data_IF_736297542108
#
_entry.id   IF_736297542108
#
_cell.length_a   1.000
_cell.length_b   1.000
_cell.length_c   1.000
_cell.angle_alpha   90.00
_cell.angle_beta   90.00
_cell.angle_gamma   90.00
#
_symmetry.space_group_name_H-M   'P 1'
#
loop_
_entity.id
_entity.type
_entity.pdbx_description
1 polymer ?
#
# COMPACT_ATOMS: atom_id res chain seq x y z
N UNK A 1 -65.86 58.99 -50.58
CA UNK A 1 -64.75 59.18 -50.49
C UNK A 1 -64.76 61.17 -50.70
N UNK A 2 -65.28 61.67 -49.99
CA UNK A 2 -64.60 63.23 -50.21
C UNK A 2 -64.40 63.94 -48.50
N UNK A 3 -63.25 64.48 -48.57
CA UNK A 3 -61.85 64.52 -47.77
C UNK A 3 -63.08 65.78 -47.22
N UNK A 4 -63.33 65.48 -45.86
CA UNK A 4 -63.29 66.75 -45.32
C UNK A 4 -61.96 67.87 -44.66
N UNK A 5 -61.32 68.42 -45.86
CA UNK A 5 -60.25 69.13 -45.42
C UNK A 5 -60.89 70.48 -44.56
N UNK A 6 -60.29 69.99 -43.21
CA UNK A 6 -60.28 71.23 -42.33
C UNK A 6 -59.53 72.49 -42.62
N UNK A 7 -59.96 73.89 -42.40
CA UNK A 7 -59.54 75.22 -42.89
C UNK A 7 -58.60 75.45 -41.68
N UNK A 8 -57.51 75.56 -42.18
CA UNK A 8 -56.34 75.91 -41.28
C UNK A 8 -56.40 76.96 -40.20
N UNK A 9 -55.86 76.36 -38.85
CA UNK A 9 -56.41 77.50 -37.64
C UNK A 9 -55.39 78.99 -38.09
N UNK A 10 -56.02 79.78 -38.12
CA UNK A 10 -55.26 81.24 -37.96
C UNK A 10 -54.53 80.95 -37.06
N UNK A 11 -52.88 81.72 -36.92
CA UNK A 11 -52.02 81.47 -36.05
C UNK A 11 -52.93 82.89 -35.39
N UNK A 12 -53.12 82.84 -33.98
CA UNK A 12 -53.47 84.06 -33.09
C UNK A 12 -52.54 84.77 -33.06
N UNK A 13 -52.53 86.13 -32.85
CA UNK A 13 -51.51 86.78 -32.23
C UNK A 13 -50.96 86.73 -30.81
N UNK A 14 -49.92 86.46 -30.80
CA UNK A 14 -49.10 86.91 -29.42
C UNK A 14 -49.37 87.85 -28.92
N UNK A 15 -50.12 88.17 -27.80
CA UNK A 15 -50.33 89.50 -27.10
C UNK A 15 -48.87 89.96 -26.69
N UNK A 16 -48.22 89.30 -26.67
CA UNK A 16 -46.28 89.84 -26.42
C UNK A 16 -45.32 89.83 -27.69
N UNK A 17 -44.69 90.36 -28.07
CA UNK A 17 -43.87 90.55 -29.02
C UNK A 17 -43.01 89.47 -29.21
N UNK A 18 -42.65 88.53 -29.65
CA UNK A 18 -41.44 87.37 -29.49
C UNK A 18 -40.39 88.35 -30.07
N UNK A 19 -38.99 87.71 -29.26
CA UNK A 19 -38.07 88.64 -29.51
C UNK A 19 -36.98 87.62 -29.68
N UNK A 20 -37.24 86.64 -29.20
CA UNK A 20 -36.22 85.37 -28.60
C UNK A 20 -36.48 84.05 -29.40
N UNK A 21 -37.74 83.53 -29.80
CA UNK A 21 -37.88 81.93 -30.97
C UNK A 21 -37.18 82.09 -32.33
N UNK A 22 -37.21 83.22 -32.90
CA UNK A 22 -36.28 83.82 -33.98
C UNK A 22 -34.80 83.35 -34.27
N UNK A 23 -34.54 83.85 -33.36
CA UNK A 23 -32.68 83.91 -32.92
C UNK A 23 -32.32 82.50 -32.05
N UNK A 24 -33.36 81.87 -31.24
CA UNK A 24 -33.21 80.53 -31.03
C UNK A 24 -33.47 78.84 -31.38
N UNK A 25 -34.03 79.19 -32.62
CA UNK A 25 -35.12 78.41 -33.51
C UNK A 25 -34.19 76.96 -33.33
N UNK A 26 -33.26 76.64 -33.30
CA UNK A 26 -32.42 75.39 -33.29
C UNK A 26 -32.63 74.64 -32.07
N UNK A 27 -32.39 75.49 -30.91
CA UNK A 27 -32.97 75.42 -29.44
C UNK A 27 -34.39 74.88 -28.74
N UNK A 28 -35.38 75.79 -29.70
CA UNK A 28 -36.74 75.53 -29.60
C UNK A 28 -36.94 73.60 -29.99
N UNK A 29 -36.47 74.06 -31.72
CA UNK A 29 -36.20 72.24 -31.96
C UNK A 29 -35.92 71.32 -31.61
N UNK A 30 -34.39 70.91 -30.36
CA UNK A 30 -33.94 70.18 -29.84
C UNK A 30 -35.29 70.07 -28.59
N UNK A 31 -35.18 70.96 -27.85
CA UNK A 31 -36.21 70.66 -26.78
C UNK A 31 -37.42 70.22 -27.10
N UNK A 32 -37.84 70.22 -28.41
CA UNK A 32 -39.37 69.97 -28.21
C UNK A 32 -39.16 68.10 -29.53
N UNK A 33 -37.51 67.92 -29.69
CA UNK A 33 -37.26 66.39 -30.19
C UNK A 33 -36.92 65.86 -28.59
N UNK A 34 -36.62 66.27 -27.67
CA UNK A 34 -36.08 65.94 -26.23
C UNK A 34 -37.56 65.59 -25.35
N UNK A 35 -38.32 66.61 -25.58
CA UNK A 35 -39.27 66.60 -24.46
C UNK A 35 -40.98 66.95 -24.86
N UNK A 36 -40.72 66.60 -26.40
CA UNK A 36 -42.20 66.48 -26.85
C UNK A 36 -43.22 67.28 -27.60
N UNK A 37 -42.61 69.14 -26.38
CA UNK A 37 -43.56 69.89 -26.35
C UNK A 37 -43.29 71.25 -27.30
N UNK A 38 -44.16 72.04 -27.81
CA UNK A 38 -43.90 72.90 -28.69
C UNK A 38 -43.87 74.38 -27.31
N UNK A 39 -42.79 74.53 -27.18
CA UNK A 39 -42.58 75.60 -25.62
C UNK A 39 -43.36 76.78 -25.85
N UNK A 40 -43.62 77.13 -27.14
CA UNK A 40 -43.82 78.80 -27.27
C UNK A 40 -45.74 78.66 -27.52
N UNK A 41 -46.23 77.49 -27.82
CA UNK A 41 -47.68 77.36 -27.86
C UNK A 41 -48.40 77.07 -26.69
N UNK A 42 -47.19 75.96 -25.73
CA UNK A 42 -47.65 75.74 -24.40
C UNK A 42 -47.61 76.76 -23.49
N UNK A 43 -46.86 77.98 -23.44
CA UNK A 43 -46.64 78.90 -22.93
C UNK A 43 -47.99 79.96 -23.12
N UNK A 44 -48.27 80.43 -24.12
CA UNK A 44 -49.04 81.26 -24.90
C UNK A 44 -50.43 80.66 -24.02
N UNK A 45 -50.82 79.16 -24.52
CA UNK A 45 -52.07 78.70 -23.89
C UNK A 45 -52.06 78.76 -22.42
N UNK A 46 -51.09 78.55 -21.09
CA UNK A 46 -50.51 79.03 -19.79
C UNK A 46 -51.30 79.98 -19.71
N UNK A 47 -50.56 81.28 -20.38
CA UNK A 47 -50.58 82.69 -19.99
C UNK A 47 -51.97 82.96 -19.94
N UNK A 48 -52.83 82.43 -21.10
CA UNK A 48 -54.07 82.97 -21.48
C UNK A 48 -54.71 82.24 -20.42
N UNK A 49 -54.76 81.60 -19.47
CA UNK A 49 -55.37 80.98 -18.45
C UNK A 49 -56.15 79.93 -19.19
N UNK A 50 -56.22 79.32 -20.24
CA UNK A 50 -56.64 77.76 -20.55
C UNK A 50 -56.21 76.65 -19.44
N UNK A 51 -57.79 76.44 -18.71
CA UNK A 51 -57.49 76.12 -17.56
C UNK A 51 -56.77 74.18 -18.38
N UNK A 52 -57.17 73.24 -19.39
CA UNK A 52 -56.82 72.24 -19.84
C UNK A 52 -55.34 72.18 -19.82
N UNK A 53 -54.68 73.05 -20.07
CA UNK A 53 -53.35 73.14 -20.14
C UNK A 53 -52.43 73.66 -19.41
N UNK A 54 -52.94 74.15 -18.25
CA UNK A 54 -52.58 74.37 -17.24
C UNK A 54 -52.53 73.48 -16.12
N UNK A 55 -53.70 72.76 -16.21
CA UNK A 55 -53.95 71.04 -15.50
C UNK A 55 -53.13 69.85 -15.91
N UNK A 56 -52.78 70.56 -17.48
CA UNK A 56 -51.80 68.97 -17.61
C UNK A 56 -50.03 69.71 -17.63
N UNK A 57 -50.13 70.73 -17.31
CA UNK A 57 -48.51 71.11 -17.04
C UNK A 57 -48.52 70.68 -15.64
N UNK A 58 -49.61 71.02 -14.28
CA UNK A 58 -49.80 70.51 -12.95
C UNK A 58 -49.24 69.25 -12.69
N UNK A 59 -49.90 68.39 -13.41
CA UNK A 59 -50.10 66.78 -13.91
C UNK A 59 -48.56 66.45 -13.99
N UNK A 60 -48.19 67.42 -15.28
CA UNK A 60 -46.54 66.93 -15.78
C UNK A 60 -45.36 66.97 -14.59
N UNK A 61 -45.84 67.95 -13.69
CA UNK A 61 -45.07 68.02 -12.81
C UNK A 61 -44.96 67.50 -11.71
N UNK A 62 -46.40 67.42 -11.35
CA UNK A 62 -46.32 66.30 -9.95
C UNK A 62 -45.94 65.03 -10.33
N UNK A 63 -46.11 64.53 -11.58
CA UNK A 63 -45.52 63.40 -12.19
C UNK A 63 -44.05 62.94 -12.13
N UNK A 64 -42.85 64.34 -12.32
CA UNK A 64 -41.74 64.48 -12.59
C UNK A 64 -40.97 64.62 -10.99
N UNK A 65 -41.80 65.70 -10.23
CA UNK A 65 -41.55 65.40 -9.26
C UNK A 65 -41.19 63.91 -8.36
N UNK A 66 -42.74 63.35 -8.29
CA UNK A 66 -42.54 61.80 -7.86
C UNK A 66 -41.75 60.64 -8.88
N UNK A 67 -41.49 60.90 -10.01
CA UNK A 67 -40.26 60.15 -10.48
C UNK A 67 -38.92 60.71 -10.13
N UNK A 68 -38.17 62.04 -9.98
CA UNK A 68 -37.45 61.92 -9.35
C UNK A 68 -37.10 61.42 -8.09
N UNK A 69 -37.82 61.39 -7.21
CA UNK A 69 -38.05 61.25 -5.91
C UNK A 69 -38.00 59.26 -5.97
N UNK A 70 -38.66 58.85 -6.65
CA UNK A 70 -39.08 57.33 -6.56
C UNK A 70 -37.70 56.75 -7.23
N UNK A 71 -37.57 57.03 -8.76
CA UNK A 71 -37.00 56.32 -9.92
C UNK A 71 -34.92 56.08 -9.51
N UNK A 72 -34.71 57.10 -8.45
CA UNK A 72 -33.60 56.29 -7.91
C UNK A 72 -33.52 55.25 -6.73
N UNK A 73 -34.39 55.51 -5.91
CA UNK A 73 -34.94 54.68 -4.94
C UNK A 73 -35.27 53.12 -5.58
N UNK A 74 -36.03 53.05 -6.38
CA UNK A 74 -36.31 52.16 -6.76
C UNK A 74 -35.04 51.10 -8.00
N UNK A 75 -34.60 52.07 -8.93
CA UNK A 75 -32.96 51.74 -9.20
C UNK A 75 -32.27 50.85 -8.10
N UNK A 76 -32.09 51.53 -7.35
CA UNK A 76 -31.02 50.84 -5.86
C UNK A 76 -31.73 50.04 -6.18
N UNK A 77 -33.18 50.10 -5.47
CA UNK A 77 -33.48 48.27 -5.04
C UNK A 77 -33.60 47.54 -5.97
N UNK A 78 -33.27 47.40 -7.34
CA UNK A 78 -33.70 46.72 -7.94
C UNK A 78 -31.86 46.03 -8.59
N UNK A 79 -31.19 47.02 -8.59
CA UNK A 79 -29.69 46.77 -8.45
C UNK A 79 -29.47 45.82 -7.06
N UNK A 80 -29.64 46.48 -6.14
CA UNK A 80 -29.16 45.93 -4.68
C UNK A 80 -30.10 44.27 -4.84
N UNK A 81 -31.54 43.89 -5.60
CA UNK A 81 -31.72 42.84 -5.46
C UNK A 81 -31.01 41.91 -6.43
N UNK A 82 -30.70 42.09 -7.81
CA UNK A 82 -30.05 41.55 -8.72
C UNK A 82 -28.70 41.55 -7.88
N UNK A 83 -27.82 41.92 -7.33
CA UNK A 83 -26.39 41.67 -6.79
C UNK A 83 -26.76 40.85 -5.65
N UNK A 84 -27.88 40.71 -4.69
CA UNK A 84 -28.28 39.72 -3.60
C UNK A 84 -28.35 38.62 -4.48
N UNK A 85 -29.19 38.41 -5.25
CA UNK A 85 -29.40 37.18 -6.50
C UNK A 85 -28.21 36.62 -7.14
N UNK A 86 -27.56 37.71 -7.25
CA UNK A 86 -26.39 37.20 -8.21
C UNK A 86 -25.43 36.05 -7.35
N UNK A 87 -25.15 37.14 -6.30
CA UNK A 87 -23.76 36.65 -5.15
C UNK A 87 -24.98 35.91 -4.28
N UNK A 88 -25.71 35.56 -3.49
CA UNK A 88 -26.42 34.39 -3.05
C UNK A 88 -26.10 32.73 -4.13
N UNK A 89 -26.58 33.41 -5.65
CA UNK A 89 -26.41 32.09 -6.73
C UNK A 89 -24.66 31.76 -6.83
N UNK A 90 -24.24 32.54 -6.76
CA UNK A 90 -22.31 32.16 -6.74
C UNK A 90 -22.18 31.52 -5.60
N UNK A 91 -22.33 32.10 -4.37
CA UNK A 91 -22.01 31.41 -2.97
C UNK A 91 -22.66 29.80 -2.90
N UNK A 92 -24.08 29.87 -3.30
CA UNK A 92 -24.69 28.43 -3.36
C UNK A 92 -23.49 27.38 -3.84
N UNK A 93 -23.41 28.16 -5.26
CA UNK A 93 -22.59 27.19 -5.88
C UNK A 93 -21.19 26.77 -5.23
N UNK A 94 -20.73 28.00 -5.03
CA UNK A 94 -18.98 27.41 -4.10
C UNK A 94 -19.55 26.92 -3.20
N UNK A 95 -20.24 26.28 -2.56
CA UNK A 95 -20.59 25.56 -1.35
C UNK A 95 -20.82 24.66 -1.58
N UNK A 96 -21.80 24.09 -2.26
CA UNK A 96 -21.84 22.54 -3.15
C UNK A 96 -20.83 22.44 -3.64
N UNK A 97 -19.58 23.23 -4.51
CA UNK A 97 -18.42 23.05 -5.34
C UNK A 97 -17.42 22.34 -3.92
N UNK A 98 -17.38 22.96 -2.71
CA UNK A 98 -16.58 22.84 -2.08
C UNK A 98 -17.17 21.21 -1.02
N UNK A 99 -18.31 21.33 -0.88
CA UNK A 99 -18.83 20.12 -0.22
C UNK A 99 -18.99 18.83 -0.96
N UNK A 100 -18.59 19.16 -2.08
CA UNK A 100 -18.43 18.01 -3.81
C UNK A 100 -17.59 17.81 -3.15
N UNK A 101 -16.42 18.19 -3.63
CA UNK A 101 -15.22 17.92 -3.36
C UNK A 101 -14.15 17.57 -2.10
N UNK A 102 -14.94 17.86 -0.91
CA UNK A 102 -14.53 17.18 0.39
C UNK A 102 -15.11 15.79 0.41
N UNK A 103 -16.55 15.83 -0.11
CA UNK A 103 -17.35 14.72 0.34
C UNK A 103 -16.34 13.71 -0.23
N UNK A 104 -15.83 13.91 -1.61
CA UNK A 104 -15.21 12.74 -2.61
C UNK A 104 -13.40 12.53 -1.82
N UNK A 105 -12.98 13.53 -1.62
CA UNK A 105 -11.96 13.25 -0.63
C UNK A 105 -12.37 12.16 0.66
N UNK A 106 -13.05 12.56 1.17
CA UNK A 106 -13.48 11.53 2.78
C UNK A 106 -14.35 10.18 2.23
N UNK A 107 -14.36 9.68 1.02
CA UNK A 107 -14.84 8.80 0.37
C UNK A 107 -13.83 8.17 -0.14
N UNK A 108 -12.75 8.83 -1.04
CA UNK A 108 -11.53 8.39 -1.17
C UNK A 108 -10.71 7.70 0.46
N UNK A 109 -10.43 8.87 1.20
CA UNK A 109 -9.54 8.42 2.66
C UNK A 109 -10.42 7.22 3.13
N UNK A 110 -11.79 7.03 3.31
CA UNK A 110 -12.06 5.80 3.53
C UNK A 110 -12.06 4.49 3.01
N UNK A 111 -12.10 4.27 1.69
CA UNK A 111 -11.59 3.35 0.69
C UNK A 111 -10.54 2.81 1.09
N UNK A 112 -9.24 4.27 1.29
CA UNK A 112 -7.98 3.90 1.07
C UNK A 112 -7.60 3.36 2.92
N UNK A 113 -8.22 3.45 3.55
CA UNK A 113 -7.99 3.16 5.48
C UNK A 113 -8.62 1.77 5.36
N UNK A 114 -9.57 1.40 4.43
CA UNK A 114 -10.20 -0.11 4.03
C UNK A 114 -9.43 -0.93 3.46
N UNK A 115 -8.51 -0.48 2.56
CA UNK A 115 -7.45 -0.94 1.73
C UNK A 115 -6.10 -1.12 2.75
N UNK A 116 -5.66 -0.33 3.31
CA UNK A 116 -4.59 -0.68 4.43
C UNK A 116 -5.00 -1.67 5.59
N UNK A 117 -6.49 -1.60 6.06
CA UNK A 117 -6.75 -2.50 6.95
C UNK A 117 -6.52 -3.94 6.47
N UNK A 118 -7.34 -4.19 5.29
CA UNK A 118 -7.33 -5.56 4.35
C UNK A 118 -5.86 -6.06 4.73
N UNK A 119 -4.81 -5.01 4.35
CA UNK A 119 -3.08 -5.16 4.01
C UNK A 119 -2.90 -5.74 5.01
N UNK A 120 -2.84 -5.10 6.67
CA UNK A 120 -2.13 -5.50 7.81
C UNK A 120 -3.31 -6.49 8.43
N UNK A 121 -4.35 -6.92 7.85
CA UNK A 121 -5.14 -8.12 8.34
C UNK A 121 -3.87 -9.92 7.47
N UNK A 122 -3.88 -8.79 5.91
CA UNK A 122 -3.34 -9.97 5.86
C UNK A 122 -1.76 -10.26 5.96
N UNK A 123 -1.14 -9.01 6.01
CA UNK A 123 0.68 -9.65 6.40
C UNK A 123 0.50 -10.37 7.93
N UNK A 124 -0.14 -10.13 9.10
CA UNK A 124 -0.17 -10.88 10.04
C UNK A 124 -0.56 -12.06 9.89
N UNK A 125 -1.47 -12.67 8.85
CA UNK A 125 -1.52 -14.09 8.60
C UNK A 125 -0.45 -14.55 8.54
N UNK A 126 0.03 -13.66 7.62
CA UNK A 126 1.70 -14.35 6.90
C UNK A 126 2.32 -14.38 7.58
N UNK A 127 2.54 -13.36 8.69
CA UNK A 127 3.73 -13.80 9.67
C UNK A 127 3.53 -14.59 10.76
N UNK A 128 2.25 -14.95 10.94
CA UNK A 128 2.01 -16.25 11.59
C UNK A 128 2.55 -17.69 10.73
N UNK A 129 2.04 -17.50 9.39
CA UNK A 129 2.53 -18.88 8.65
C UNK A 129 3.76 -18.61 8.66
N UNK A 130 4.53 -17.90 8.32
CA UNK A 130 6.05 -17.71 8.34
C UNK A 130 6.57 -18.51 9.33
N UNK A 131 5.88 -18.18 10.73
CA UNK A 131 6.80 -18.26 11.47
C UNK A 131 6.25 -20.10 11.93
N UNK A 132 4.83 -20.49 11.28
CA UNK A 132 4.32 -21.79 11.67
C UNK A 132 5.51 -22.75 10.79
N UNK A 133 5.56 -22.15 9.43
CA UNK A 133 6.90 -22.87 8.69
C UNK A 133 7.76 -22.93 8.78
N UNK A 134 8.41 -21.99 9.70
CA UNK A 134 9.84 -22.02 9.75
C UNK A 134 10.43 -23.09 11.18
N UNK A 135 9.48 -22.62 12.24
CA UNK A 135 9.45 -24.01 12.97
C UNK A 135 9.30 -25.36 12.70
N UNK A 136 8.40 -25.26 11.40
CA UNK A 136 8.18 -27.13 11.09
C UNK A 136 9.84 -27.17 10.46
N UNK A 137 10.31 -26.61 9.56
CA UNK A 137 11.30 -26.57 8.99
C UNK A 137 12.66 -26.90 9.86
N UNK A 138 12.70 -25.39 10.72
CA UNK A 138 13.83 -26.22 11.73
C UNK A 138 13.78 -27.34 12.67
N UNK A 139 12.73 -28.00 13.00
CA UNK A 139 11.84 -29.46 14.01
C UNK A 139 12.43 -30.51 12.68
N UNK A 140 12.42 -30.65 11.81
CA UNK A 140 12.69 -30.97 10.32
C UNK A 140 14.51 -30.82 10.44
N UNK A 141 15.13 -30.14 10.36
CA UNK A 141 16.31 -29.59 10.79
C UNK A 141 17.15 -30.92 11.57
N UNK A 142 16.62 -30.22 12.33
CA UNK A 142 17.40 -30.99 14.14
C UNK A 142 16.85 -32.41 14.32
N UNK A 143 15.37 -32.92 14.13
CA UNK A 143 15.05 -34.05 13.57
C UNK A 143 16.45 -35.10 12.08
N UNK A 144 16.65 -34.49 10.76
CA UNK A 144 17.70 -35.05 10.66
C UNK A 144 18.79 -34.95 10.73
N UNK A 145 19.65 -34.05 11.76
CA UNK A 145 20.68 -33.43 12.77
C UNK A 145 20.84 -34.39 13.37
N UNK A 146 19.98 -34.79 14.05
CA UNK A 146 19.71 -35.83 15.09
C UNK A 146 19.85 -37.91 14.73
N UNK A 147 19.20 -37.54 13.86
CA UNK A 147 19.11 -39.09 12.78
C UNK A 147 20.79 -38.85 12.50
N UNK A 148 21.67 -38.27 12.02
CA UNK A 148 22.56 -38.40 11.25
C UNK A 148 23.54 -38.78 12.43
N UNK A 149 23.34 -38.47 13.64
CA UNK A 149 24.48 -38.47 14.74
C UNK A 149 24.29 -39.58 15.08
N UNK A 150 23.16 -39.86 15.53
CA UNK A 150 22.75 -41.36 16.01
C UNK A 150 23.49 -42.01 15.29
N UNK A 151 23.22 -42.28 13.75
CA UNK A 151 23.87 -43.42 13.08
C UNK A 151 25.18 -43.47 13.07
N UNK A 152 25.64 -42.05 13.03
CA UNK A 152 27.32 -41.90 13.13
C UNK A 152 28.03 -42.65 14.59
N UNK A 153 27.04 -42.12 15.22
CA UNK A 153 27.41 -42.91 16.91
C UNK A 153 27.11 -44.63 16.65
N UNK A 154 26.37 -45.01 15.97
CA UNK A 154 25.74 -46.53 15.74
C UNK A 154 26.88 -47.07 15.16
N UNK A 155 26.97 -46.62 13.61
CA UNK A 155 28.21 -47.22 12.81
C UNK A 155 29.89 -47.29 14.27
N UNK A 156 29.88 -45.88 14.63
CA UNK A 156 31.14 -46.18 15.03
C UNK A 156 31.41 -47.35 16.42
N UNK A 157 30.30 -47.12 17.45
CA UNK A 157 29.86 -48.22 18.58
C UNK A 157 30.21 -49.74 17.28
N UNK A 158 29.61 -49.76 16.31
CA UNK A 158 29.78 -51.14 15.76
C UNK A 158 30.96 -51.60 15.66
N UNK A 159 31.83 -50.62 14.84
CA UNK A 159 33.38 -50.52 14.36
C UNK A 159 34.23 -50.66 15.99
N UNK A 160 33.67 -49.99 17.15
CA UNK A 160 34.80 -50.50 17.96
C UNK A 160 34.71 -51.85 18.78
N UNK A 161 33.12 -52.40 18.73
CA UNK A 161 32.82 -53.57 19.57
C UNK A 161 33.54 -54.59 17.86
N UNK A 162 33.54 -54.49 17.01
CA UNK A 162 34.42 -55.23 15.97
C UNK A 162 35.88 -55.06 16.61
N UNK A 163 36.26 -53.77 16.36
CA UNK A 163 37.84 -54.13 17.37
C UNK A 163 38.27 -54.46 18.48
N UNK A 164 37.13 -54.47 19.45
CA UNK A 164 37.39 -55.18 20.55
C UNK A 164 37.72 -56.78 20.28
N UNK A 165 36.52 -57.33 19.63
CA UNK A 165 36.36 -58.53 19.44
C UNK A 165 37.47 -59.38 18.58
N UNK A 166 38.41 -58.74 17.61
CA UNK A 166 39.50 -58.92 17.31
C UNK A 166 40.66 -58.60 18.43
N UNK A 167 40.61 -57.50 19.09
CA UNK A 167 41.86 -57.55 20.34
C UNK A 167 41.76 -58.60 21.36
N UNK A 168 40.38 -59.41 21.98
CA UNK A 168 40.50 -59.89 22.92
C UNK A 168 40.60 -61.09 22.21
N UNK A 169 40.32 -61.49 21.08
CA UNK A 169 40.95 -62.48 19.84
C UNK A 169 42.21 -62.77 20.18
N UNK A 170 42.92 -61.64 19.72
CA UNK A 170 44.39 -61.92 19.66
C UNK A 170 45.29 -61.67 21.12
N UNK A 171 44.40 -61.60 21.94
CA UNK A 171 44.95 -61.55 23.23
C UNK A 171 44.94 -62.79 23.91
N UNK A 172 44.00 -63.98 23.74
CA UNK A 172 43.17 -65.39 23.42
C UNK A 172 44.38 -65.89 22.76
N UNK A 173 44.66 -65.58 21.58
CA UNK A 173 45.57 -66.29 20.41
C UNK A 173 47.18 -65.85 21.03
N UNK A 174 47.30 -65.08 21.59
CA UNK A 174 48.94 -64.66 21.68
C UNK A 174 49.36 -65.52 22.40
N UNK A 175 49.27 -66.64 23.39
CA UNK A 175 50.13 -67.80 23.95
C UNK A 175 50.52 -68.75 22.95
N UNK A 176 49.73 -69.14 22.24
CA UNK A 176 49.36 -69.86 20.96
C UNK A 176 50.72 -69.77 19.88
N UNK A 177 50.58 -68.66 19.32
CA UNK A 177 51.28 -67.82 18.50
C UNK A 177 52.73 -68.25 18.92
N UNK A 178 53.11 -67.30 20.02
CA UNK A 178 54.52 -67.43 20.94
C UNK A 178 54.71 -68.95 20.80
N UNK A 179 53.97 -69.70 21.22
CA UNK A 179 54.31 -71.29 21.30
C UNK A 179 54.87 -71.67 20.04
N UNK A 180 54.28 -71.41 18.61
CA UNK A 180 54.44 -71.81 17.74
C UNK A 180 56.02 -70.98 16.81
N UNK A 181 55.73 -69.81 17.35
CA UNK A 181 57.69 -68.78 17.21
C UNK A 181 58.59 -69.96 17.74
N UNK A 182 58.54 -69.76 18.98
CA UNK A 182 59.05 -70.79 19.81
C UNK A 182 59.58 -72.08 19.37
N UNK A 183 58.61 -72.91 18.80
CA UNK A 183 59.08 -73.98 19.10
C UNK A 183 59.66 -73.79 17.63
N UNK A 184 59.64 -73.03 16.01
CA UNK A 184 60.39 -72.42 14.91
C UNK A 184 61.56 -72.47 15.65
N UNK A 185 61.61 -71.60 16.33
CA UNK A 185 63.23 -70.87 16.49
C UNK A 185 63.75 -71.86 17.14
N UNK A 186 62.99 -73.05 17.79
CA UNK A 186 64.28 -74.22 18.73
C UNK A 186 64.31 -75.25 17.49
N UNK A 187 63.35 -75.60 16.27
CA UNK A 187 63.36 -76.50 15.33
C UNK A 187 64.95 -76.22 14.34
N UNK A 188 64.79 -74.78 14.51
CA UNK A 188 66.20 -73.79 13.58
C UNK A 188 67.38 -73.77 14.45
N UNK A 189 67.57 -73.56 15.88
CA UNK A 189 68.62 -73.58 16.96
C UNK A 189 68.97 -75.04 16.98
N UNK A 190 68.25 -76.46 17.55
CA UNK A 190 68.45 -77.34 17.33
C UNK A 190 69.36 -78.40 15.95
N UNK A 191 68.66 -77.57 14.62
CA UNK A 191 69.14 -77.54 13.01
C UNK A 191 70.62 -77.21 13.14
N UNK A 192 70.88 -75.67 13.43
CA UNK A 192 71.83 -75.18 13.52
C UNK A 192 72.83 -75.87 14.57
N UNK A 193 72.59 -76.32 15.77
CA UNK A 193 73.31 -77.00 16.97
C UNK A 193 73.80 -78.70 16.22
N UNK A 194 73.60 -79.14 15.63
CA UNK A 194 73.37 -80.61 15.12
C UNK A 194 73.93 -80.26 13.71
N UNK A 195 74.31 -79.01 12.99
CA UNK A 195 75.09 -78.91 11.78
C UNK A 195 75.90 -78.52 12.38
N UNK A 196 76.97 -77.50 13.84
CA UNK A 196 77.71 -77.37 13.87
C UNK A 196 78.81 -78.43 14.58
N UNK A 197 77.90 -79.18 15.45
CA UNK A 197 78.62 -79.95 16.45
C UNK A 197 78.36 -81.22 16.37
N UNK A 198 77.76 -81.96 14.94
CA UNK A 198 77.80 -83.40 14.63
C UNK A 198 76.98 -84.70 15.41
N UNK A 199 77.74 -85.37 15.71
CA UNK A 199 77.20 -86.94 16.40
C UNK A 199 77.62 -86.15 18.02
N UNK A 200 78.35 -85.38 18.47
CA UNK A 200 78.62 -84.99 19.93
C UNK A 200 77.52 -83.86 20.42
N UNK A 201 76.47 -83.51 19.42
CA UNK A 201 75.28 -83.06 19.31
C UNK A 201 74.47 -83.29 20.57
N UNK A 202 74.40 -82.81 22.15
CA UNK A 202 73.19 -82.44 23.10
C UNK A 202 71.88 -81.83 22.66
N UNK A 203 71.08 -82.37 21.84
CA UNK A 203 69.66 -81.31 22.33
C UNK A 203 69.25 -81.52 23.01
N UNK A 204 69.02 -82.47 24.11
CA UNK A 204 68.28 -82.39 25.18
C UNK A 204 68.56 -81.21 26.44
N UNK A 205 70.35 -80.39 26.12
CA UNK A 205 70.34 -79.32 26.86
C UNK A 205 69.77 -78.27 26.88
N UNK A 206 69.11 -78.03 25.06
CA UNK A 206 68.93 -77.02 24.69
C UNK A 206 67.22 -76.27 25.46
N UNK A 207 67.24 -75.47 25.86
CA UNK A 207 66.05 -74.63 26.80
C UNK A 207 65.38 -74.07 25.87
N UNK A 208 63.77 -75.18 26.29
CA UNK A 208 62.51 -75.09 25.42
C UNK A 208 62.00 -74.02 26.38
N UNK A 209 61.34 -73.10 25.64
CA UNK A 209 60.01 -72.05 26.34
C UNK A 209 58.91 -72.38 26.20
N UNK A 210 57.82 -72.94 27.20
CA UNK A 210 56.60 -73.07 26.66
C UNK A 210 56.22 -71.92 27.14
N UNK A 211 54.74 -71.71 26.26
CA UNK A 211 54.07 -70.49 26.40
C UNK A 211 52.33 -71.19 26.59
N UNK A 212 52.05 -72.18 26.28
CA UNK A 212 50.69 -73.10 26.64
C UNK A 212 50.39 -73.90 27.78
N UNK A 213 49.53 -73.52 28.59
CA UNK A 213 49.04 -74.37 29.69
C UNK A 213 48.43 -75.73 29.61
N UNK A 214 48.55 -76.70 30.38
CA UNK A 214 48.15 -77.97 29.56
C UNK A 214 46.61 -78.05 29.92
N UNK A 215 45.48 -77.64 28.75
CA UNK A 215 43.90 -78.27 28.75
C UNK A 215 43.33 -77.40 28.46
N UNK A 216 43.92 -76.37 27.68
CA UNK A 216 43.36 -75.28 27.31
C UNK A 216 42.04 -75.66 26.08
N UNK A 217 42.03 -76.45 24.94
CA UNK A 217 41.69 -76.72 24.32
C UNK A 217 40.18 -77.23 23.88
N UNK A 218 39.21 -76.95 24.37
CA UNK A 218 37.81 -76.53 25.08
C UNK A 218 37.17 -75.37 25.34
N UNK A 219 36.47 -75.49 24.62
CA UNK A 219 35.22 -73.97 24.04
C UNK A 219 36.33 -72.91 23.69
N UNK A 220 36.45 -72.62 22.31
CA UNK A 220 36.30 -71.43 21.60
C UNK A 220 34.81 -71.21 21.50
N UNK A 221 34.39 -70.12 22.09
CA UNK A 221 33.30 -69.66 21.49
C UNK A 221 32.68 -68.89 20.50
N UNK A 222 32.52 -69.39 19.34
CA UNK A 222 31.86 -69.20 18.48
C UNK A 222 30.91 -68.03 18.09
N UNK A 223 31.17 -66.57 18.64
CA UNK A 223 30.54 -65.47 18.66
C UNK A 223 28.99 -65.55 17.54
N UNK A 224 29.65 -66.09 16.15
CA UNK A 224 28.41 -66.02 15.23
C UNK A 224 27.49 -67.05 15.61
N UNK A 225 27.37 -67.54 16.35
CA UNK A 225 25.90 -68.35 16.60
C UNK A 225 25.13 -67.96 17.18
N UNK A 226 25.05 -66.49 18.10
CA UNK A 226 24.17 -65.87 18.82
C UNK A 226 23.82 -64.46 17.79
N UNK A 227 24.39 -64.57 16.77
CA UNK A 227 23.85 -63.01 16.15
C UNK A 227 22.28 -63.45 14.88
N UNK A 228 21.85 -64.81 14.95
CA UNK A 228 20.71 -65.51 14.47
C UNK A 228 19.40 -65.29 14.85
N UNK A 229 19.45 -65.10 15.92
CA UNK A 229 18.47 -64.65 17.40
C UNK A 229 18.17 -63.09 17.85
N UNK A 230 18.76 -62.64 17.32
CA UNK A 230 18.31 -60.89 17.66
C UNK A 230 18.06 -60.31 16.40
N UNK A 231 18.23 -60.46 14.93
CA UNK A 231 17.09 -60.56 14.04
C UNK A 231 16.34 -61.41 14.37
N UNK A 232 15.06 -61.10 14.78
CA UNK A 232 13.93 -61.51 14.08
C UNK A 232 13.50 -61.53 12.65
N UNK A 233 13.63 -62.61 11.90
CA UNK A 233 13.30 -62.78 10.61
C UNK A 233 12.11 -64.38 10.87
N UNK A 234 11.06 -64.01 11.05
CA UNK A 234 10.10 -64.62 10.55
C UNK A 234 9.25 -63.52 10.25
#
# INVERSE_FOLDING_TARGET
MLQNVIPGRKKQSSYYKDHVTKRGKNIVQDVKKAFGDDVDDLLNKAMEGDGATLRMLGERLRRGEIALELLPLVEQALTTHYDATAQFNKTKANVLKSGSKNALAIKKARVDVGLANQRHQHENKEIALRYSLGKKSEIQRHTYAMGFERLKAFVAHSMTKTEQAVNVQKTINQPAIKQAKSDGERTMEVAKHLLENGEKSRVDLLPRKVYEVPGSKENQPTWFGKLKTFVGMN
#
